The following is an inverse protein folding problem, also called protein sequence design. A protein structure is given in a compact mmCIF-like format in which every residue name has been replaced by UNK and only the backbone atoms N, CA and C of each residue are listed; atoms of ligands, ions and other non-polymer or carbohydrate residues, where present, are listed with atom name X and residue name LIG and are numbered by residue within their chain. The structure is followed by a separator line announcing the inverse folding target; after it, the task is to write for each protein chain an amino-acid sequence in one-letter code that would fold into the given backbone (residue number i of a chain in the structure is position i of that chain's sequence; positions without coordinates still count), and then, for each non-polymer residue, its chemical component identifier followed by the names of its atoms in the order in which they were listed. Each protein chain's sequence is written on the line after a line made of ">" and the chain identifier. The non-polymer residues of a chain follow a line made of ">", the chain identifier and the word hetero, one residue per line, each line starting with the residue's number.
data_IF_413091848653
#
_entry.id   IF_413091848653
#
_cell.length_a   1.000
_cell.length_b   1.000
_cell.length_c   1.000
_cell.angle_alpha   90.00
_cell.angle_beta   90.00
_cell.angle_gamma   90.00
#
_symmetry.space_group_name_H-M   'P 1'
#
loop_
_entity.id
_entity.type
_entity.pdbx_description
1 polymer ?
#
# COMPACT_ATOMS: atom_id res chain seq x y z
N UNK A 1 -13.91 -17.55 54.75
CA UNK A 1 -13.38 -17.36 56.05
C UNK A 1 -12.62 -15.78 55.52
N UNK A 2 -13.00 -14.86 56.40
CA UNK A 2 -12.65 -13.51 56.54
C UNK A 2 -11.04 -13.90 57.33
N UNK A 3 -10.03 -13.23 56.96
CA UNK A 3 -9.41 -12.31 57.71
C UNK A 3 -9.25 -10.78 58.17
N UNK A 4 -9.25 -10.32 59.31
CA UNK A 4 -8.70 -9.35 60.41
C UNK A 4 -7.79 -8.29 59.02
N UNK A 5 -8.44 -7.28 58.91
CA UNK A 5 -7.92 -5.94 58.86
C UNK A 5 -9.12 -4.89 59.55
N UNK A 6 -9.18 -5.14 60.82
CA UNK A 6 -10.31 -4.02 61.68
C UNK A 6 -9.04 -3.47 62.86
N UNK A 7 -7.83 -3.52 62.64
CA UNK A 7 -6.81 -3.32 63.95
C UNK A 7 -6.11 -2.02 63.58
N UNK A 8 -5.97 -1.54 62.86
CA UNK A 8 -4.81 -0.55 62.31
C UNK A 8 -5.42 0.80 62.87
N UNK A 9 -6.73 1.31 62.35
CA UNK A 9 -7.45 2.45 62.77
C UNK A 9 -7.29 3.32 63.87
N UNK A 10 -7.41 2.55 65.01
CA UNK A 10 -6.90 3.64 65.91
C UNK A 10 -5.74 3.75 66.69
N UNK A 11 -4.95 3.32 66.26
CA UNK A 11 -3.47 3.91 67.10
C UNK A 11 -2.86 5.27 66.31
N UNK A 12 -3.48 5.19 65.17
CA UNK A 12 -3.11 6.42 63.99
C UNK A 12 -3.85 7.79 64.41
N UNK A 13 -5.05 7.96 65.56
CA UNK A 13 -5.33 9.13 65.50
C UNK A 13 -4.89 9.68 66.68
N UNK A 14 -4.01 10.02 66.56
CA UNK A 14 -3.30 10.60 68.42
C UNK A 14 -1.97 11.38 67.52
N UNK A 15 -1.43 10.95 66.36
CA UNK A 15 0.38 11.83 66.01
C UNK A 15 0.14 12.68 65.11
N UNK A 16 -0.81 12.72 63.75
CA UNK A 16 -0.62 13.86 63.03
C UNK A 16 -1.39 15.07 63.12
N UNK A 17 -0.51 16.14 63.70
CA UNK A 17 -1.49 17.49 63.30
C UNK A 17 -1.33 17.93 61.87
N UNK A 18 -2.43 17.93 61.63
CA UNK A 18 -2.17 19.09 59.88
C UNK A 18 -1.99 18.97 58.62
N UNK A 19 -0.99 18.19 58.10
CA UNK A 19 -0.51 18.45 56.98
C UNK A 19 -0.56 16.77 55.88
N UNK A 20 -0.39 15.82 57.03
CA UNK A 20 0.48 14.56 56.50
C UNK A 20 -0.86 13.93 55.96
N UNK A 21 -2.38 14.60 56.92
CA UNK A 21 -3.36 13.56 56.67
C UNK A 21 -4.25 13.79 55.30
N UNK A 22 -3.95 14.63 54.01
CA UNK A 22 -4.63 14.53 52.84
C UNK A 22 -3.50 13.55 52.01
N UNK A 23 -2.26 13.44 52.07
CA UNK A 23 -1.55 12.82 51.79
C UNK A 23 -1.98 11.20 51.42
N UNK A 24 -2.03 10.86 53.17
CA UNK A 24 -2.21 9.29 53.21
C UNK A 24 -3.69 8.86 52.80
N UNK A 25 -4.91 10.12 52.68
CA UNK A 25 -5.93 9.62 52.05
C UNK A 25 -5.82 9.55 50.96
N UNK A 26 -5.18 10.29 49.88
CA UNK A 26 -5.07 10.23 48.62
C UNK A 26 -4.27 9.05 48.21
N UNK A 27 -3.30 8.62 48.75
CA UNK A 27 -2.59 7.00 48.61
C UNK A 27 -3.59 6.09 49.00
N UNK A 28 -3.84 5.98 50.22
CA UNK A 28 -5.10 4.99 50.77
C UNK A 28 -6.25 4.91 49.35
N UNK A 29 -6.68 6.48 49.22
CA UNK A 29 -8.06 6.13 47.85
C UNK A 29 -7.47 6.02 46.78
N UNK A 30 -5.96 5.82 46.20
CA UNK A 30 -5.61 5.62 44.90
C UNK A 30 -4.98 3.99 44.60
N UNK A 31 -4.90 3.19 46.41
CA UNK A 31 -4.32 1.72 46.11
C UNK A 31 -6.05 1.47 46.41
N UNK A 32 -7.09 1.58 47.14
CA UNK A 32 -8.15 1.38 46.68
C UNK A 32 -8.52 1.06 45.50
N UNK A 33 -8.61 2.06 44.56
CA UNK A 33 -9.09 2.17 43.11
C UNK A 33 -8.10 1.69 42.47
N UNK A 34 -6.89 1.34 42.80
CA UNK A 34 -5.47 -0.02 42.04
C UNK A 34 -6.33 -1.24 42.20
N UNK A 35 -6.81 -1.37 43.59
CA UNK A 35 -7.15 -2.95 43.40
C UNK A 35 -8.76 -2.93 43.57
N UNK A 36 -9.33 -2.04 43.20
CA UNK A 36 -10.74 -2.37 42.46
C UNK A 36 -10.76 -2.34 41.35
N UNK A 37 -9.55 -1.67 40.26
CA UNK A 37 -9.49 -1.57 39.37
C UNK A 37 -8.88 -2.95 38.69
N UNK A 38 -8.47 -3.83 39.67
CA UNK A 38 -7.45 -5.21 39.32
C UNK A 38 -8.58 -6.11 39.87
N UNK A 39 -9.33 -6.02 40.45
CA UNK A 39 -10.04 -6.73 40.81
C UNK A 39 -11.79 -6.94 39.75
N UNK A 40 -11.55 -5.81 39.40
CA UNK A 40 -12.38 -5.58 37.84
C UNK A 40 -11.99 -6.56 36.47
N UNK A 41 -10.92 -5.70 36.28
CA UNK A 41 -9.61 -6.77 35.34
C UNK A 41 -9.64 -8.01 35.45
N UNK A 42 -9.37 -8.78 36.67
CA UNK A 42 -8.85 -10.08 37.11
C UNK A 42 -10.86 -10.64 36.80
N UNK A 43 -11.39 -10.11 37.28
CA UNK A 43 -12.86 -10.77 37.31
C UNK A 43 -13.36 -10.80 35.61
N UNK A 44 -13.11 -9.79 34.74
CA UNK A 44 -13.27 -9.69 33.16
C UNK A 44 -12.24 -10.31 32.61
N UNK A 45 -11.09 -10.84 33.09
CA UNK A 45 -10.31 -11.63 32.37
C UNK A 45 -10.64 -12.87 32.81
N UNK A 46 -11.48 -13.58 33.82
CA UNK A 46 -12.19 -14.43 34.14
C UNK A 46 -13.59 -15.49 33.67
N UNK A 47 -14.22 -13.98 33.08
CA UNK A 47 -15.57 -13.93 32.53
C UNK A 47 -14.95 -14.19 30.63
N UNK A 48 -14.07 -13.65 30.15
CA UNK A 48 -13.29 -13.86 29.13
C UNK A 48 -12.35 -15.25 29.28
N UNK A 49 -12.05 -15.71 29.90
CA UNK A 49 -11.31 -16.97 29.98
C UNK A 49 -12.29 -18.51 29.82
N UNK A 50 -14.00 -18.31 29.72
CA UNK A 50 -15.08 -19.32 29.98
C UNK A 50 -14.34 -19.71 28.34
N UNK A 51 -13.78 -21.02 27.89
CA UNK A 51 -14.30 -21.81 26.83
C UNK A 51 -14.46 -21.18 25.81
N UNK A 52 -14.51 -20.26 25.25
CA UNK A 52 -14.93 -20.00 24.15
C UNK A 52 -13.84 -19.84 22.63
N UNK A 53 -12.90 -21.06 23.12
CA UNK A 53 -11.76 -21.20 22.12
C UNK A 53 -12.23 -22.61 21.23
N UNK A 54 -12.99 -22.76 20.94
CA UNK A 54 -13.49 -23.88 19.56
C UNK A 54 -13.42 -24.03 18.66
N UNK A 55 -13.48 -24.70 17.83
CA UNK A 55 -13.30 -24.71 16.24
C UNK A 55 -13.84 -23.59 15.31
N UNK A 56 -15.22 -23.48 15.66
CA UNK A 56 -16.20 -22.31 15.73
C UNK A 56 -15.58 -20.90 15.81
N UNK A 57 -14.35 -20.96 16.76
CA UNK A 57 -14.11 -19.72 16.75
C UNK A 57 -12.64 -19.50 15.98
N UNK A 58 -12.06 -20.90 14.86
CA UNK A 58 -11.33 -20.36 13.99
C UNK A 58 -11.97 -19.90 12.82
N UNK A 59 -11.30 -18.40 12.62
CA UNK A 59 -12.09 -18.21 11.11
C UNK A 59 -10.49 -18.00 10.40
N UNK A 60 -11.15 -18.90 9.05
CA UNK A 60 -9.81 -18.94 8.16
C UNK A 60 -10.54 -17.85 7.15
N UNK A 61 -9.62 -16.84 6.76
CA UNK A 61 -9.99 -15.80 5.85
C UNK A 61 -8.81 -16.28 4.73
N UNK A 62 -9.77 -15.58 3.57
CA UNK A 62 -9.38 -16.30 2.29
C UNK A 62 -9.35 -14.71 1.66
N UNK A 63 -8.05 -14.48 0.25
CA UNK A 63 -8.62 -13.63 -0.48
C UNK A 63 -8.20 -12.33 -0.26
N UNK A 64 -9.12 -10.98 -0.46
CA UNK A 64 -9.44 -10.11 -0.36
C UNK A 64 -9.52 -9.53 1.49
N UNK A 65 -10.38 -10.83 1.71
CA UNK A 65 -10.78 -10.80 3.31
C UNK A 65 -9.64 -10.50 4.23
N UNK A 66 -8.76 -11.19 3.95
CA UNK A 66 -7.67 -11.72 5.01
C UNK A 66 -7.03 -10.17 4.42
N UNK A 67 -6.62 -9.31 3.37
CA UNK A 67 -6.16 -8.62 2.96
C UNK A 67 -6.27 -7.14 3.80
N UNK A 68 -7.88 -7.01 3.67
CA UNK A 68 -8.47 -5.82 4.84
C UNK A 68 -8.47 -5.92 5.66
N UNK A 69 -8.40 -7.88 6.33
CA UNK A 69 -8.15 -7.46 8.18
C UNK A 69 -6.52 -7.26 8.49
N UNK A 70 -5.63 -7.61 7.55
CA UNK A 70 -4.48 -7.60 8.09
C UNK A 70 -3.40 -6.68 6.99
N UNK A 71 -4.04 -5.40 6.49
CA UNK A 71 -2.88 -4.69 5.59
C UNK A 71 -1.44 -4.69 5.70
N UNK A 72 -1.18 -4.52 7.38
CA UNK A 72 -0.21 -4.45 7.07
C UNK A 72 1.05 -5.49 6.80
N UNK A 73 0.53 -6.70 6.58
CA UNK A 73 1.57 -7.96 5.99
C UNK A 73 1.63 -7.80 4.66
N UNK A 74 0.68 -6.68 3.94
CA UNK A 74 0.66 -7.15 2.61
C UNK A 74 1.58 -5.32 2.07
N UNK A 75 1.37 -4.40 2.50
CA UNK A 75 1.54 -3.02 2.23
C UNK A 75 2.77 -2.17 3.75
N UNK A 76 3.06 -2.93 4.68
CA UNK A 76 4.29 -3.03 5.80
C UNK A 76 3.36 -1.93 6.61
N UNK A 77 2.84 -1.13 6.57
CA UNK A 77 1.69 -0.29 7.50
C UNK A 77 0.78 0.50 6.90
N UNK A 78 -0.28 1.25 7.79
CA UNK A 78 -1.31 1.70 7.21
C UNK A 78 -1.27 3.38 7.43
N UNK A 79 -0.27 3.76 7.56
CA UNK A 79 0.05 4.97 8.13
C UNK A 79 0.52 5.85 6.38
N UNK A 80 1.21 6.71 6.53
CA UNK A 80 1.46 7.37 5.27
C UNK A 80 2.29 6.33 4.20
N UNK A 81 3.30 5.70 4.73
CA UNK A 81 4.45 4.71 4.12
C UNK A 81 3.52 4.07 3.17
N UNK A 82 2.57 3.21 3.95
CA UNK A 82 1.80 2.13 3.42
C UNK A 82 0.55 2.59 2.14
N UNK A 83 0.10 3.93 2.44
CA UNK A 83 -0.88 4.25 1.76
C UNK A 83 0.22 4.97 0.32
N UNK A 84 1.53 5.35 0.26
CA UNK A 84 2.24 5.96 -1.13
C UNK A 84 2.77 4.39 -1.13
N UNK A 85 2.88 3.02 -1.04
CA UNK A 85 3.11 1.52 -1.50
C UNK A 85 1.89 1.43 -1.82
N UNK A 86 0.69 2.04 -1.92
CA UNK A 86 -0.07 1.23 -2.67
C UNK A 86 0.26 1.97 -4.45
N UNK A 87 0.58 3.25 -4.49
CA UNK A 87 1.07 3.27 -6.03
C UNK A 87 2.22 2.61 -6.77
N UNK A 88 3.29 2.29 -5.94
CA UNK A 88 4.45 1.87 -6.00
C UNK A 88 3.70 0.20 -6.49
N UNK A 89 2.82 0.00 -5.86
CA UNK A 89 2.29 -1.73 -6.75
C UNK A 89 1.75 -1.36 -7.70
N UNK A 90 1.03 -0.09 -8.33
CA UNK A 90 0.33 -0.51 -9.77
C UNK A 90 1.50 0.73 -10.34
N UNK A 91 2.34 1.12 -10.11
CA UNK A 91 3.21 1.75 -11.00
C UNK A 91 4.50 0.51 -11.19
N UNK A 92 4.73 -0.06 -10.43
CA UNK A 92 5.84 -1.32 -10.47
C UNK A 92 5.08 -2.91 -11.61
N UNK A 93 3.88 -2.53 -11.84
CA UNK A 93 3.09 -3.28 -13.22
C UNK A 93 3.51 -2.95 -14.36
N UNK A 94 3.19 -1.02 -14.52
CA UNK A 94 3.85 -0.53 -15.79
C UNK A 94 5.26 -0.37 -15.62
N UNK A 95 6.10 -0.68 -15.13
CA UNK A 95 7.18 -1.31 -15.20
C UNK A 95 7.59 -2.14 -15.45
N UNK A 96 6.89 -3.45 -15.15
CA UNK A 96 7.11 -4.89 -16.19
C UNK A 96 6.75 -4.88 -17.32
N UNK A 97 5.42 -4.10 -17.78
CA UNK A 97 5.52 -4.04 -19.09
C UNK A 97 6.62 -3.04 -19.69
N UNK A 98 7.63 -2.34 -19.42
CA UNK A 98 8.47 -1.58 -19.61
C UNK A 98 9.43 -2.58 -19.69
N UNK A 99 9.68 -3.08 -18.94
CA UNK A 99 11.04 -4.16 -18.64
C UNK A 99 10.94 -5.29 -20.00
N UNK A 100 9.25 -6.00 -20.17
CA UNK A 100 9.23 -6.91 -21.08
C UNK A 100 9.20 -6.00 -22.26
N UNK A 101 9.86 -4.93 -22.71
CA UNK A 101 9.93 -4.07 -23.52
C UNK A 101 8.65 -3.68 -24.67
N UNK A 102 7.32 -3.38 -23.94
CA UNK A 102 6.20 -3.15 -24.12
C UNK A 102 5.34 -2.18 -23.84
N UNK A 103 6.63 -1.09 -23.06
CA UNK A 103 6.13 0.41 -22.57
C UNK A 103 7.01 0.99 -22.38
N UNK A 104 6.61 2.19 -23.08
CA UNK A 104 7.85 3.27 -23.12
C UNK A 104 7.57 4.90 -21.90
N UNK A 105 6.18 4.96 -21.92
CA UNK A 105 5.63 5.82 -21.48
C UNK A 105 4.49 5.99 -19.98
N UNK A 106 4.82 6.41 -18.74
CA UNK A 106 3.70 6.17 -17.72
C UNK A 106 3.60 7.39 -17.12
N UNK A 107 2.32 7.60 -16.89
CA UNK A 107 1.22 8.58 -15.87
C UNK A 107 1.03 8.49 -14.79
N UNK A 108 1.75 9.13 -13.72
CA UNK A 108 0.92 8.66 -12.60
C UNK A 108 0.24 10.44 -12.43
N UNK A 109 -0.73 10.27 -11.70
CA UNK A 109 -1.66 11.46 -11.68
C UNK A 109 -2.10 11.58 -9.64
N UNK A 110 -2.06 12.12 -9.06
CA UNK A 110 -2.87 12.57 -7.73
C UNK A 110 -4.07 13.63 -8.21
N UNK A 111 -5.23 12.55 -8.20
CA UNK A 111 -6.34 14.01 -8.08
C UNK A 111 -6.93 14.41 -7.18
N UNK A 112 -7.84 15.36 -7.38
CA UNK A 112 -7.77 16.85 -6.33
C UNK A 112 -8.73 15.98 -5.01
N UNK A 113 -9.00 15.12 -5.45
CA UNK A 113 -9.81 13.79 -4.41
C UNK A 113 -9.15 12.70 -3.71
N UNK A 114 -7.40 13.15 -3.93
CA UNK A 114 -6.83 12.21 -3.37
C UNK A 114 -6.97 10.83 -3.78
N UNK A 115 -7.80 10.49 -5.10
CA UNK A 115 -7.42 9.30 -5.55
C UNK A 115 -5.92 9.79 -7.09
N UNK A 116 -5.75 8.09 -7.13
CA UNK A 116 -4.26 7.89 -7.86
C UNK A 116 -5.06 7.87 -8.93
N UNK A 117 -4.62 8.16 -10.71
CA UNK A 117 -4.18 7.68 -11.36
C UNK A 117 -3.16 6.94 -11.78
N UNK A 118 -2.58 5.89 -12.32
CA UNK A 118 -1.89 5.83 -13.09
C UNK A 118 -2.37 4.82 -14.48
N UNK A 119 -1.52 5.72 -15.28
CA UNK A 119 -1.33 4.73 -16.74
C UNK A 119 -0.51 4.51 -17.90
N UNK A 120 -0.70 4.16 -18.31
CA UNK A 120 0.54 3.26 -19.22
C UNK A 120 0.60 2.91 -20.46
N UNK A 121 1.48 3.18 -22.06
CA UNK A 121 1.09 2.53 -23.36
C UNK A 121 1.94 1.14 -23.06
N UNK A 122 1.37 0.08 -22.42
CA UNK A 122 1.64 -1.00 -22.62
C UNK A 122 0.21 -2.01 -23.40
N UNK A 123 0.66 -3.40 -23.10
CA UNK A 123 -0.26 -4.41 -23.75
C UNK A 123 -2.04 -4.17 -23.54
N UNK A 124 -1.54 -3.68 -22.43
CA UNK A 124 -2.90 -3.81 -21.56
C UNK A 124 -3.57 -4.80 -20.74
N UNK A 125 -3.85 -5.04 -19.83
CA UNK A 125 -4.48 -6.23 -19.09
C UNK A 125 -5.21 -7.48 -20.00
N UNK A 126 -4.88 -8.31 -20.41
CA UNK A 126 -5.80 -9.45 -20.89
C UNK A 126 -7.55 -9.16 -20.57
N UNK A 127 -8.48 -9.31 -21.37
CA UNK A 127 -9.25 -9.03 -21.07
C UNK A 127 -10.46 -10.25 -20.78
N UNK A 128 -9.89 -11.58 -21.73
CA UNK A 128 -10.59 -12.60 -22.49
C UNK A 128 -10.83 -13.47 -20.94
N UNK A 129 -11.93 -14.55 -21.65
CA UNK A 129 -12.38 -15.34 -20.17
C UNK A 129 -11.43 -16.45 -19.78
N UNK A 130 -10.93 -16.17 -18.62
CA UNK A 130 -9.69 -17.24 -18.15
C UNK A 130 -10.26 -18.84 -17.16
N UNK A 131 -9.96 -19.55 -18.43
CA UNK A 131 -10.52 -20.46 -18.59
C UNK A 131 -11.11 -21.13 -17.00
N UNK A 132 -9.98 -21.66 -15.95
CA UNK A 132 -10.02 -21.71 -14.99
C UNK A 132 -10.74 -21.32 -13.98
N UNK A 133 -10.90 -19.88 -14.10
CA UNK A 133 -11.53 -19.03 -12.89
C UNK A 133 -12.88 -18.56 -13.55
N UNK A 134 -13.39 -18.84 -14.64
CA UNK A 134 -14.72 -18.75 -15.62
C UNK A 134 -15.01 -17.10 -15.17
N UNK A 135 -14.28 -16.38 -15.10
CA UNK A 135 -14.43 -14.83 -15.30
C UNK A 135 -13.19 -14.28 -16.36
N UNK A 136 -13.24 -12.77 -16.21
CA UNK A 136 -12.17 -12.33 -17.42
C UNK A 136 -10.82 -12.26 -16.44
N UNK A 137 -9.52 -12.79 -17.25
CA UNK A 137 -8.09 -12.36 -16.70
C UNK A 137 -8.15 -10.99 -15.95
N UNK A 138 -8.52 -9.85 -16.47
CA UNK A 138 -8.32 -8.66 -15.51
C UNK A 138 -9.06 -8.84 -14.11
N UNK A 139 -10.64 -9.22 -13.90
CA UNK A 139 -11.17 -9.74 -12.79
C UNK A 139 -10.14 -10.77 -12.21
N UNK A 140 -9.19 -11.82 -12.86
CA UNK A 140 -8.69 -12.67 -11.98
C UNK A 140 -7.30 -11.62 -11.20
N UNK A 141 -6.75 -11.01 -11.95
CA UNK A 141 -5.70 -9.99 -11.80
C UNK A 141 -5.95 -9.13 -10.99
N UNK A 142 -7.29 -8.97 -10.37
CA UNK A 142 -7.51 -7.70 -9.72
C UNK A 142 -8.15 -8.17 -8.32
N UNK A 143 -8.32 -9.65 -8.94
CA UNK A 143 -9.13 -9.92 -7.36
C UNK A 143 -8.41 -10.91 -6.58
N UNK A 144 -7.82 -11.32 -7.13
CA UNK A 144 -7.24 -12.91 -6.59
C UNK A 144 -5.55 -12.98 -6.49
N UNK A 145 -5.68 -12.90 -5.12
CA UNK A 145 -3.51 -13.13 -4.65
C UNK A 145 -2.99 -14.13 -5.02
N UNK A 146 -1.76 -13.71 -6.00
CA UNK A 146 -0.73 -14.99 -6.60
C UNK A 146 -1.31 -15.20 -7.74
N UNK A 147 -2.20 -14.25 -8.43
CA UNK A 147 -2.41 -13.93 -10.14
C UNK A 147 -1.49 -13.30 -10.92
N UNK A 148 -1.34 -13.38 -11.91
CA UNK A 148 -0.78 -12.49 -12.66
C UNK A 148 0.06 -13.56 -13.92
N UNK A 149 0.25 -12.68 -15.00
CA UNK A 149 1.46 -13.02 -15.77
C UNK A 149 2.90 -13.58 -15.49
N UNK A 150 3.00 -13.19 -14.89
CA UNK A 150 4.68 -12.84 -14.31
C UNK A 150 4.71 -14.23 -13.53
N UNK A 151 4.15 -15.43 -13.45
CA UNK A 151 4.82 -16.74 -12.77
C UNK A 151 5.03 -17.25 -13.94
N UNK A 152 4.86 -16.70 -15.54
CA UNK A 152 5.15 -17.14 -16.76
C UNK A 152 6.35 -16.82 -17.33
N UNK A 153 7.73 -16.88 -17.03
CA UNK A 153 8.90 -16.82 -17.42
C UNK A 153 8.90 -16.35 -18.89
N UNK A 154 7.88 -17.32 -20.02
CA UNK A 154 7.85 -17.00 -21.34
C UNK A 154 7.46 -15.31 -21.37
N UNK A 155 6.65 -14.98 -21.04
CA UNK A 155 5.86 -13.76 -20.82
C UNK A 155 6.67 -12.70 -20.29
N UNK A 156 7.38 -12.81 -19.05
CA UNK A 156 8.11 -11.84 -18.68
C UNK A 156 9.30 -12.62 -17.91
N UNK A 157 10.55 -12.30 -18.28
CA UNK A 157 11.91 -12.30 -18.06
C UNK A 157 12.89 -12.04 -16.92
N UNK A 158 12.23 -10.59 -16.35
CA UNK A 158 12.35 -10.01 -15.56
C UNK A 158 11.37 -9.25 -15.06
N UNK A 159 11.07 -9.27 -13.74
CA UNK A 159 10.02 -8.65 -13.45
C UNK A 159 10.38 -7.86 -11.94
N UNK A 160 10.02 -6.83 -11.54
CA UNK A 160 9.98 -5.75 -10.44
C UNK A 160 9.52 -6.39 -9.22
N UNK A 161 8.05 -7.05 -9.33
CA UNK A 161 6.52 -7.22 -8.86
C UNK A 161 7.21 -9.06 -8.94
N UNK A 162 7.59 -9.43 -7.84
CA UNK A 162 7.69 -10.75 -7.18
C UNK A 162 6.71 -11.54 -6.64
N UNK A 163 5.50 -10.98 -6.59
CA UNK A 163 4.68 -11.99 -5.46
C UNK A 163 3.15 -12.10 -6.03
N UNK A 164 2.86 -11.35 -6.99
CA UNK A 164 1.48 -11.11 -7.53
C UNK A 164 0.42 -10.89 -7.29
N UNK A 165 0.66 -10.00 -6.09
CA UNK A 165 -0.34 -9.42 -4.96
C UNK A 165 -0.70 -8.01 -4.97
N UNK A 166 0.34 -7.48 -5.38
CA UNK A 166 0.71 -5.76 -5.47
C UNK A 166 -1.35 -5.12 -6.21
N UNK A 167 -1.26 -5.44 -7.38
CA UNK A 167 -2.95 -4.62 -7.54
C UNK A 167 -3.82 -5.17 -7.24
N UNK A 168 -3.89 -6.38 -6.30
CA UNK A 168 -4.85 -7.28 -5.91
C UNK A 168 -5.04 -6.38 -4.49
N UNK A 169 -4.08 -6.42 -3.94
CA UNK A 169 -3.91 -5.77 -2.38
C UNK A 169 -4.25 -4.02 -2.69
N UNK A 170 -3.75 -3.34 -3.67
CA UNK A 170 -4.49 -2.25 -4.12
C UNK A 170 -5.59 -2.13 -4.07
N UNK A 171 -6.47 -3.10 -4.17
CA UNK A 171 -8.02 -3.06 -4.78
C UNK A 171 -8.68 -3.40 -3.41
N UNK A 172 -8.39 -4.54 -2.98
CA UNK A 172 -8.84 -4.85 -1.85
C UNK A 172 -8.66 -3.47 -0.49
N UNK A 173 -7.64 -2.42 -0.76
CA UNK A 173 -7.19 -1.57 0.16
C UNK A 173 -8.47 -0.34 -0.24
N UNK A 174 -8.72 -0.32 -1.49
CA UNK A 174 -9.52 1.27 -1.76
C UNK A 174 -11.21 1.04 -1.66
N UNK A 175 -11.64 2.28 -1.16
CA UNK A 175 -12.92 2.25 -1.47
C UNK A 175 -13.45 1.92 -2.49
N UNK A 176 -12.64 2.67 -3.91
CA UNK A 176 -13.20 2.24 -5.04
C UNK A 176 -12.01 2.28 -5.50
N UNK A 177 -11.80 1.40 -7.07
CA UNK A 177 -11.11 1.12 -8.02
C UNK A 177 -11.45 1.19 -9.38
N UNK A 178 -11.20 1.89 -10.08
CA UNK A 178 -11.57 1.27 -11.97
C UNK A 178 -10.36 1.19 -12.53
N UNK A 179 -10.25 -0.03 -13.57
CA UNK A 179 -9.46 -0.12 -14.42
C UNK A 179 -10.34 0.05 -15.68
N UNK A 180 -9.64 0.74 -16.50
CA UNK A 180 -9.66 0.79 -18.25
C UNK A 180 -8.73 0.16 -18.85
N UNK A 181 -8.97 -0.48 -19.57
CA UNK A 181 -7.67 -1.26 -20.89
C UNK A 181 -7.98 -1.20 -21.61
N UNK A 182 -6.82 -0.58 -22.70
CA UNK A 182 -6.90 -0.11 -24.20
C UNK A 182 -6.20 -1.35 -25.40
N UNK A 183 -7.23 -2.31 -25.61
CA UNK A 183 -6.64 -3.57 -26.24
C UNK A 183 -6.93 -4.08 -27.15
N UNK A 184 -6.33 -4.70 -28.43
CA UNK A 184 -6.97 -5.46 -29.66
C UNK A 184 -8.25 -4.33 -30.84
N UNK A 185 -8.14 -2.83 -30.43
CA UNK A 185 -8.75 -2.16 -30.77
C UNK A 185 -10.06 -1.44 -30.15
N UNK A 186 -10.25 -2.08 -28.79
CA UNK A 186 -11.26 -1.86 -28.15
C UNK A 186 -10.54 -1.20 -26.77
N UNK A 187 -11.57 -0.62 -25.86
CA UNK A 187 -11.62 0.05 -24.53
C UNK A 187 -12.94 -0.97 -23.88
N UNK A 188 -12.13 -1.24 -22.93
CA UNK A 188 -12.83 -2.37 -21.94
C UNK A 188 -12.63 -1.39 -20.11
N UNK A 189 -13.58 -1.98 -19.50
CA UNK A 189 -13.54 -1.45 -18.10
C UNK A 189 -14.11 -2.16 -17.04
N UNK A 190 -13.99 -1.98 -16.12
CA UNK A 190 -14.36 -2.87 -14.85
C UNK A 190 -14.09 -1.97 -14.09
N UNK A 191 -15.28 -1.92 -12.58
CA UNK A 191 -15.01 -1.42 -11.35
C UNK A 191 -15.19 -2.34 -10.03
N UNK A 192 -14.69 -1.56 -9.23
CA UNK A 192 -14.53 -2.50 -7.58
C UNK A 192 -14.85 -1.57 -6.85
N UNK A 193 -15.60 -2.31 -5.60
CA UNK A 193 -15.59 -1.70 -4.22
C UNK A 193 -14.82 -2.43 -3.63
N UNK A 194 -13.80 -2.38 -2.68
CA UNK A 194 -13.38 -2.96 -1.56
C UNK A 194 -12.57 -4.12 -1.59
N UNK A 195 -12.48 -4.22 -2.99
CA UNK A 195 -11.72 -5.56 -3.81
C UNK A 195 -12.87 -6.34 -4.77
N UNK A 196 -14.36 -5.84 -4.34
CA UNK A 196 -15.24 -6.95 -4.86
C UNK A 196 -15.69 -6.08 -6.14
N UNK A 197 -15.58 -6.81 -7.60
CA UNK A 197 -15.94 -6.42 -8.74
C UNK A 197 -17.21 -6.07 -8.71
N UNK A 198 -18.01 -4.18 -9.34
CA UNK A 198 -19.44 -3.93 -9.09
C UNK A 198 -19.90 -4.84 -10.61
N UNK A 199 -19.57 -4.89 -11.45
CA UNK A 199 -20.03 -5.56 -12.26
C UNK A 199 -19.10 -6.51 -13.39
N UNK A 200 -19.45 -7.29 -14.00
CA UNK A 200 -17.97 -8.10 -14.78
C UNK A 200 -17.73 -7.06 -15.93
N UNK A 201 -16.43 -7.36 -16.27
CA UNK A 201 -15.46 -6.88 -17.42
C UNK A 201 -16.80 -5.88 -18.82
N UNK A 202 -16.83 -5.16 -19.21
CA UNK A 202 -17.47 -4.47 -20.34
C UNK A 202 -17.22 -3.84 -21.53
N UNK A 203 -17.05 -3.97 -22.65
CA UNK A 203 -16.46 -2.88 -24.00
C UNK A 203 -17.17 -1.44 -23.65
N UNK A 204 -16.63 -0.56 -23.50
CA UNK A 204 -17.04 0.88 -23.64
C UNK A 204 -16.71 1.34 -24.64
N UNK A 205 -16.25 1.12 -25.35
CA UNK A 205 -15.64 1.91 -27.12
C UNK A 205 -14.81 1.01 -27.54
N UNK A 206 -14.23 1.79 -28.80
CA UNK A 206 -12.84 1.14 -29.96
C UNK A 206 -11.79 2.56 -29.34
N UNK A 207 -10.97 1.88 -29.79
CA UNK A 207 -9.30 2.97 -30.09
C UNK A 207 -8.44 2.38 -30.41
N UNK A 208 -7.50 3.63 -31.02
CA UNK A 208 -6.40 2.96 -31.69
C UNK A 208 -5.55 2.96 -30.29
N UNK A 209 -5.10 3.72 -29.34
CA UNK A 209 -4.25 3.37 -28.33
C UNK A 209 -4.51 1.55 -27.67
N UNK A 210 -3.24 2.26 -26.42
CA UNK A 210 -2.64 0.84 -25.99
C UNK A 210 -2.46 0.91 -24.86
N UNK A 211 -2.56 -0.25 -23.70
CA UNK A 211 -2.47 0.20 -22.61
C UNK A 211 -3.37 0.15 -21.22
N UNK A 212 -2.98 0.12 -19.95
CA UNK A 212 -3.81 0.05 -18.84
C UNK A 212 -3.93 1.82 -18.24
N UNK A 213 -5.45 1.96 -17.89
CA UNK A 213 -5.45 3.12 -16.90
C UNK A 213 -5.93 2.52 -15.56
N UNK A 214 -5.38 2.75 -14.05
CA UNK A 214 -5.58 1.93 -12.88
C UNK A 214 -6.16 3.31 -12.14
N UNK A 215 -7.23 4.07 -11.91
CA UNK A 215 -7.20 4.56 -10.57
C UNK A 215 -8.10 3.87 -9.30
N UNK A 216 -7.51 4.52 -8.29
CA UNK A 216 -7.78 3.87 -6.74
C UNK A 216 -7.92 4.65 -6.00
N UNK A 217 -9.06 5.08 -5.06
CA UNK A 217 -9.51 5.36 -3.97
C UNK A 217 -8.82 5.25 -2.87
N UNK A 218 -8.13 5.22 -1.99
CA UNK A 218 -8.10 4.41 -0.99
C UNK A 218 -9.03 4.68 0.01
N UNK A 219 -9.06 3.49 1.25
CA UNK A 219 -10.09 3.38 2.02
C UNK A 219 -9.61 3.70 3.06
N UNK A 220 -11.09 5.17 3.24
CA UNK A 220 -10.74 5.85 4.97
C UNK A 220 -10.69 5.17 5.96
N UNK A 221 -11.48 3.90 5.79
CA UNK A 221 -11.61 3.14 7.41
C UNK A 221 -10.38 2.41 7.55
N UNK A 222 -9.41 2.16 6.59
CA UNK A 222 -8.21 1.67 6.72
C UNK A 222 -6.98 2.78 6.92
N UNK A 223 -6.45 3.55 5.86
CA UNK A 223 -6.11 4.65 6.50
C UNK A 223 -6.72 5.31 7.13
N UNK A 224 -6.70 5.42 8.57
CA UNK A 224 -6.98 6.33 9.62
C UNK A 224 -6.12 7.30 9.52
N UNK A 225 -5.16 7.54 9.35
CA UNK A 225 -4.02 8.57 9.69
C UNK A 225 -3.96 9.46 8.47
N UNK A 226 -4.17 9.27 7.67
CA UNK A 226 -4.32 9.97 5.94
C UNK A 226 -4.49 9.42 5.16
N UNK A 227 -4.82 10.23 3.97
CA UNK A 227 -5.27 9.85 2.79
C UNK A 227 -4.94 10.89 1.43
N UNK A 228 -3.39 11.49 2.46
CA UNK A 228 -2.99 12.43 1.34
C UNK A 228 -1.69 12.33 1.32
N UNK A 229 -1.38 12.07 -0.30
CA UNK A 229 -0.25 11.87 -0.65
C UNK A 229 1.12 13.45 -0.74
N UNK A 230 2.18 12.84 -0.49
CA UNK A 230 3.41 13.43 -0.07
C UNK A 230 3.63 13.47 -1.92
N UNK A 231 3.65 14.69 -2.45
CA UNK A 231 4.43 14.80 -4.20
C UNK A 231 5.79 14.30 -3.94
N UNK A 232 6.53 15.12 -3.21
CA UNK A 232 8.17 14.86 -3.27
C UNK A 232 8.91 13.04 -2.79
N UNK A 233 7.43 12.60 -2.35
CA UNK A 233 7.45 11.14 -1.95
C UNK A 233 7.54 10.17 -3.46
N UNK A 234 6.68 10.87 -3.65
CA UNK A 234 6.20 10.51 -5.16
C UNK A 234 7.17 10.56 -5.98
N UNK A 235 7.39 12.08 -6.62
CA UNK A 235 8.71 12.14 -7.13
C UNK A 235 9.44 11.74 -7.12
N UNK A 236 10.39 11.28 -6.09
CA UNK A 236 11.57 11.11 -5.24
C UNK A 236 12.10 9.77 -5.87
N UNK A 237 10.62 8.39 -5.79
CA UNK A 237 10.55 7.38 -6.05
C UNK A 237 10.42 7.04 -7.57
N UNK A 238 9.59 8.11 -8.09
CA UNK A 238 9.73 7.68 -9.79
C UNK A 238 10.47 8.13 -10.65
N UNK A 239 11.45 9.22 -9.57
CA UNK A 239 12.83 9.65 -10.50
C UNK A 239 13.87 8.06 -10.24
N UNK A 240 13.89 7.69 -9.15
CA UNK A 240 14.72 6.70 -8.90
C UNK A 240 14.08 5.26 -10.00
N UNK A 241 12.96 5.27 -10.02
CA UNK A 241 12.63 4.35 -11.45
C UNK A 241 13.28 4.41 -12.40
N UNK A 242 12.61 5.38 -12.72
CA UNK A 242 13.42 6.04 -14.33
C UNK A 242 14.63 6.05 -14.32
N UNK A 243 15.63 5.84 -13.74
CA UNK A 243 16.99 5.70 -13.49
C UNK A 243 17.51 4.36 -13.86
N UNK A 244 16.60 3.57 -12.77
CA UNK A 244 17.12 1.93 -12.66
C UNK A 244 16.17 1.42 -14.17
N UNK A 245 15.38 2.00 -14.90
CA UNK A 245 15.11 1.22 -16.21
C UNK A 245 15.34 3.00 -17.14
N UNK A 246 16.19 2.49 -17.60
CA UNK A 246 16.75 3.21 -18.80
C UNK A 246 15.85 2.97 -20.26
N UNK A 247 15.66 4.73 -20.23
CA UNK A 247 14.50 4.76 -21.27
C UNK A 247 13.35 5.10 -21.23
N UNK A 248 13.30 4.97 -20.16
CA UNK A 248 11.42 5.42 -20.02
C UNK A 248 10.87 6.70 -19.82
N UNK A 249 9.94 6.70 -19.24
CA UNK A 249 9.85 7.95 -19.84
C UNK A 249 8.35 7.86 -18.42
N UNK A 250 8.99 8.55 -17.22
CA UNK A 250 7.71 8.49 -16.35
C UNK A 250 7.41 9.88 -15.89
N UNK A 251 5.87 10.33 -16.01
CA UNK A 251 5.22 11.58 -15.70
C UNK A 251 4.53 11.33 -14.51
N UNK A 252 4.83 12.71 -13.66
CA UNK A 252 3.79 12.77 -12.26
C UNK A 252 3.38 14.08 -12.10
N UNK A 253 1.98 13.97 -12.17
CA UNK A 253 0.72 15.43 -12.22
C UNK A 253 0.55 15.72 -11.04
N UNK A 254 0.22 16.69 -10.17
CA UNK A 254 -0.36 17.09 -9.01
C UNK A 254 -1.74 17.73 -9.91
N UNK A 255 -2.92 17.34 -9.53
CA UNK A 255 -3.98 18.07 -10.00
C UNK A 255 -4.65 18.54 -8.94
N UNK A 256 -4.33 18.58 -7.27
CA UNK A 256 -4.48 19.39 -6.21
C UNK A 256 -4.45 20.66 -6.54
N UNK A 257 -2.93 20.99 -6.78
CA UNK A 257 -2.37 22.35 -6.85
C UNK A 257 -1.99 23.20 -8.44
N UNK A 258 -2.79 24.07 -8.76
CA UNK A 258 -2.52 24.88 -10.01
C UNK A 258 -1.29 25.96 -9.95
N UNK A 259 -0.20 25.87 -10.70
CA UNK A 259 0.67 26.81 -10.90
C UNK A 259 0.16 28.35 -10.64
N UNK A 260 0.55 29.86 -11.22
CA UNK A 260 0.14 30.98 -11.52
C UNK A 260 -0.13 30.83 -12.93
N UNK A 261 0.62 29.99 -13.86
CA UNK A 261 0.25 29.81 -15.21
C UNK A 261 -0.97 29.40 -15.78
N UNK A 262 -1.64 28.47 -14.76
CA UNK A 262 -2.79 27.61 -14.78
C UNK A 262 -2.72 26.16 -14.85
N UNK A 263 -1.34 25.73 -15.65
CA UNK A 263 -0.77 24.32 -15.29
C UNK A 263 -0.60 23.85 -14.20
N UNK A 264 -0.77 22.63 -13.98
CA UNK A 264 -0.93 21.74 -12.94
C UNK A 264 0.62 21.63 -12.09
N UNK A 265 0.47 21.18 -11.46
CA UNK A 265 2.24 20.67 -10.85
C UNK A 265 2.93 19.35 -11.07
N UNK A 266 4.06 19.56 -11.65
CA UNK A 266 4.00 18.13 -12.40
C UNK A 266 5.54 18.50 -12.77
N UNK A 267 5.82 17.07 -12.53
CA UNK A 267 7.91 16.69 -13.23
C UNK A 267 7.53 15.69 -14.55
N UNK A 268 8.82 15.50 -15.21
CA UNK A 268 9.04 14.57 -15.98
C UNK A 268 10.62 14.10 -15.51
N UNK A 269 10.41 12.41 -15.20
CA UNK A 269 11.68 11.90 -15.25
C UNK A 269 12.23 10.95 -16.48
N UNK A 270 13.13 10.89 -16.61
CA UNK A 270 13.62 10.00 -18.41
C UNK A 270 15.25 10.03 -17.88
N UNK A 271 16.21 8.63 -18.01
CA UNK A 271 16.91 8.59 -18.38
C UNK A 271 17.76 8.18 -19.69
N UNK A 272 18.58 8.87 -20.25
CA UNK A 272 19.48 7.57 -20.83
C UNK A 272 20.68 6.62 -20.88
N UNK A 273 21.16 7.67 -19.70
CA UNK A 273 22.41 6.55 -19.29
C UNK A 273 21.92 5.45 -17.98
N UNK A 274 20.70 5.47 -17.76
CA UNK A 274 20.18 4.53 -16.38
C UNK A 274 21.40 5.14 -15.35
N UNK A 275 22.13 3.77 -14.90
CA UNK A 275 22.75 3.97 -13.36
C UNK A 275 23.43 4.61 -13.57
N UNK A 276 24.34 5.16 -14.06
CA UNK A 276 25.28 6.30 -14.87
C UNK A 276 25.06 7.64 -14.35
N UNK A 277 24.09 8.43 -14.82
CA UNK A 277 22.96 9.48 -14.53
C UNK A 277 22.74 9.37 -12.89
N UNK A 278 21.88 7.96 -12.36
CA UNK A 278 21.81 7.60 -10.98
C UNK A 278 22.94 8.31 -9.93
N UNK A 279 24.12 7.46 -9.83
CA UNK A 279 25.21 7.98 -9.55
C UNK A 279 25.46 9.61 -9.26
N UNK A 280 25.59 9.86 -10.84
CA UNK A 280 25.74 11.53 -10.77
C UNK A 280 25.08 12.23 -9.89
N UNK A 281 23.52 12.16 -9.98
CA UNK A 281 22.92 12.56 -9.41
C UNK A 281 22.77 12.38 -7.90
N UNK A 282 23.08 11.40 -7.52
CA UNK A 282 23.32 11.35 -5.87
C UNK A 282 24.69 11.91 -5.37
N UNK A 283 25.69 11.82 -6.19
CA UNK A 283 27.07 12.53 -5.99
C UNK A 283 26.52 13.91 -5.71
N UNK A 284 25.52 14.30 -6.59
CA UNK A 284 25.30 15.71 -6.24
C UNK A 284 26.05 16.97 -6.75
N UNK A 285 26.97 17.97 -5.81
CA UNK A 285 27.96 18.74 -5.81
C UNK A 285 28.95 18.68 -4.89
N UNK A 286 29.39 17.18 -4.84
CA UNK A 286 30.65 16.85 -4.87
C UNK A 286 31.58 16.27 -5.29
N UNK A 287 32.80 16.69 -5.05
CA UNK A 287 33.98 16.43 -6.17
C UNK A 287 33.97 14.74 -6.14
N UNK A 288 34.24 14.37 -7.15
CA UNK A 288 34.23 12.51 -7.62
C UNK A 288 35.51 12.44 -7.38
N UNK A 289 36.07 11.30 -6.95
CA UNK A 289 37.29 10.93 -6.76
C UNK A 289 37.75 10.28 -8.18
N UNK A 290 36.83 9.40 -8.70
CA UNK A 290 36.99 8.97 -10.21
C UNK A 290 35.95 9.82 -11.13
N UNK A 291 36.75 10.44 -12.17
CA UNK A 291 36.18 11.32 -13.04
C UNK A 291 35.11 10.63 -14.13
N UNK A 292 35.22 9.09 -14.42
CA UNK A 292 34.19 8.72 -14.91
C UNK A 292 33.54 7.77 -14.35
N UNK A 293 31.98 7.47 -13.92
CA UNK A 293 31.67 6.26 -13.57
C UNK A 293 32.01 4.76 -14.07
N UNK A 294 32.30 3.86 -13.83
CA UNK A 294 33.08 2.59 -13.88
C UNK A 294 31.60 1.71 -14.12
N UNK A 295 31.24 1.50 -14.98
CA UNK A 295 29.98 0.55 -15.17
C UNK A 295 30.20 -0.86 -16.21
N UNK A 296 29.46 -1.26 -15.50
CA UNK A 296 29.98 -3.14 -16.21
C UNK A 296 28.40 -3.66 -16.69
N UNK A 297 28.26 -4.12 -17.69
CA UNK A 297 27.02 -5.01 -18.29
C UNK A 297 27.55 -6.57 -18.43
N UNK A 298 26.81 -7.24 -17.94
CA UNK A 298 27.22 -8.63 -17.94
C UNK A 298 25.81 -9.38 -18.09
N UNK A 299 25.74 -11.12 -18.84
CA UNK A 299 24.85 -11.89 -18.96
C UNK A 299 25.20 -12.81 -17.98
N UNK A 300 24.28 -13.52 -17.16
CA UNK A 300 24.77 -14.83 -16.57
C UNK A 300 23.37 -15.98 -16.80
N UNK A 301 23.15 -16.85 -17.44
CA UNK A 301 22.29 -17.72 -17.76
C UNK A 301 20.93 -17.25 -18.46
N UNK A 302 21.41 -16.26 -18.84
CA UNK A 302 20.31 -15.55 -19.83
C UNK A 302 19.94 -14.23 -19.23
N UNK A 303 20.02 -14.14 -17.78
CA UNK A 303 19.91 -12.83 -16.86
C UNK A 303 20.94 -12.01 -17.42
N UNK A 304 20.74 -10.43 -17.65
CA UNK A 304 21.64 -9.19 -17.73
C UNK A 304 21.43 -9.06 -16.24
N UNK A 305 23.17 -8.42 -16.10
CA UNK A 305 23.69 -8.60 -14.97
C UNK A 305 24.20 -7.05 -14.98
#
# INVERSE_FOLDING_TARGET
>A
KKPYYFVSLFVFKRMLKGVFFCEVILWLNNQINNEQQTFYMSEKREEFNKDNYSADSIQALEGMEHVRMRPSMYIGDTGTRGLHHLVYEVVDNSIDEALAGHCDNITVIINEDNSITTEDDGRGIPVDMHKKEGVSALEVVMTKIGAGGKFDKDSYKVSGGLHGVGVSCVNALSNHLKATVYRKGEIWEQEYEKGKPMYPVKKVGETDKRGTIVTFLPDPTIFTQTLEYNYDTLASRLRELAYLNKGITIHLVDKRHKKDDGEFEGETFHSKEGLKEFIKFLDGNREPLIKEVIAFEGEKNGVPV
#
